data_IF_287830944340
#
_entry.id   IF_287830944340
#
_cell.length_a   1.000
_cell.length_b   1.000
_cell.length_c   1.000
_cell.angle_alpha   90.00
_cell.angle_beta   90.00
_cell.angle_gamma   90.00
#
_symmetry.space_group_name_H-M   'P 1'
#
loop_
_entity.id
_entity.type
_entity.pdbx_description
1 polymer ?
#
# COMPACT_ATOMS: atom_id res chain seq x y z
N UNK A 1 5.54 19.00 -13.05
CA UNK A 1 5.91 17.59 -11.88
C UNK A 1 4.69 16.64 -11.53
N UNK A 2 4.88 14.87 -12.13
CA UNK A 2 3.63 14.32 -11.32
C UNK A 2 4.54 13.71 -10.22
N UNK A 3 3.98 13.36 -9.27
CA UNK A 3 4.10 12.73 -8.15
C UNK A 3 3.20 11.24 -7.62
N UNK A 4 2.95 10.17 -7.32
CA UNK A 4 2.13 9.22 -6.41
C UNK A 4 2.40 8.82 -5.45
N UNK A 5 1.43 8.30 -5.34
CA UNK A 5 1.21 7.63 -3.69
C UNK A 5 0.25 6.35 -4.04
N UNK A 6 1.13 4.92 -3.00
CA UNK A 6 0.34 3.90 -2.95
C UNK A 6 0.02 3.66 -1.72
N UNK A 7 -1.25 3.39 -1.32
CA UNK A 7 -1.54 3.62 0.07
C UNK A 7 -1.98 1.65 -0.14
N UNK A 8 -1.59 0.70 0.78
CA UNK A 8 -1.75 -0.65 0.91
C UNK A 8 -2.51 -0.71 2.37
N UNK A 9 -3.57 -1.56 2.00
CA UNK A 9 -4.37 -1.73 3.26
C UNK A 9 -5.24 -3.26 3.44
N UNK A 10 -5.64 -3.69 4.58
CA UNK A 10 -5.91 -4.47 4.24
C UNK A 10 -7.58 -4.53 4.92
N UNK A 11 -7.95 -5.39 3.64
CA UNK A 11 -9.19 -5.57 3.16
C UNK A 11 -10.60 -4.79 3.49
N UNK A 12 -11.84 -5.16 3.76
CA UNK A 12 -12.94 -4.10 4.30
C UNK A 12 -12.44 -3.13 5.27
N UNK A 13 -12.27 -3.82 6.59
CA UNK A 13 -11.75 -2.88 7.10
C UNK A 13 -11.24 -1.61 7.40
N UNK A 14 -10.00 -1.81 6.45
CA UNK A 14 -9.63 -0.48 6.36
C UNK A 14 -9.64 0.23 4.75
N UNK A 15 -9.90 -0.36 3.79
CA UNK A 15 -10.89 0.48 2.87
C UNK A 15 -10.99 1.84 2.81
N UNK A 16 -11.88 2.33 3.88
CA UNK A 16 -12.16 3.56 3.83
C UNK A 16 -11.19 4.66 4.27
N UNK A 17 -10.69 3.95 4.88
CA UNK A 17 -8.24 4.69 5.22
C UNK A 17 -7.91 4.98 4.02
N UNK A 18 -7.51 3.87 3.33
CA UNK A 18 -6.69 4.13 2.13
C UNK A 18 -7.81 4.95 1.04
N UNK A 19 -9.04 5.42 0.85
CA UNK A 19 -9.91 6.01 -0.11
C UNK A 19 -9.90 7.08 0.45
N UNK A 20 -9.73 8.06 1.87
CA UNK A 20 -9.89 9.05 2.96
C UNK A 20 -8.86 9.86 2.52
N UNK A 21 -7.53 8.91 2.29
CA UNK A 21 -5.70 9.76 2.83
C UNK A 21 -6.01 9.63 1.09
N UNK A 22 -5.90 8.96 -0.21
CA UNK A 22 -6.01 9.16 -1.73
C UNK A 22 -6.96 10.19 -2.26
N UNK A 23 -7.39 10.21 -1.64
CA UNK A 23 -8.81 11.39 -2.18
C UNK A 23 -8.06 12.81 -1.13
N UNK A 24 -7.98 13.03 -0.22
CA UNK A 24 -7.66 14.13 0.62
C UNK A 24 -5.83 14.54 0.08
N UNK A 25 -5.39 13.82 -0.75
CA UNK A 25 -3.78 13.99 -1.51
C UNK A 25 -4.48 14.96 -2.43
N UNK A 26 -5.28 14.77 -3.05
CA UNK A 26 -5.85 14.71 -4.16
C UNK A 26 -6.57 15.90 -3.67
N UNK A 27 -7.56 16.22 -2.64
CA UNK A 27 -7.83 17.89 -2.47
C UNK A 27 -7.03 18.87 -2.03
N UNK A 28 -5.87 17.88 -1.21
CA UNK A 28 -4.76 19.09 -0.95
C UNK A 28 -4.63 19.68 -2.46
N UNK A 29 -4.02 18.95 -3.04
CA UNK A 29 -3.35 19.22 -4.53
C UNK A 29 -4.20 20.10 -5.42
N UNK A 30 -5.74 20.05 -5.40
CA UNK A 30 -5.87 20.91 -6.05
C UNK A 30 -6.39 22.27 -5.33
N UNK A 31 -6.22 22.57 -4.19
CA UNK A 31 -5.70 23.80 -3.14
C UNK A 31 -4.90 24.49 -3.59
N UNK A 32 -3.76 23.51 -4.34
CA UNK A 32 -2.57 24.36 -4.72
C UNK A 32 -2.66 24.96 -6.64
N UNK A 33 -3.29 24.55 -6.77
CA UNK A 33 -4.32 24.60 -8.47
C UNK A 33 -3.20 23.37 -9.25
N UNK A 34 -3.08 22.17 -8.40
CA UNK A 34 -2.47 21.23 -9.24
C UNK A 34 -4.05 20.43 -9.76
N UNK A 35 -3.70 19.08 -10.44
CA UNK A 35 -4.66 17.79 -11.13
C UNK A 35 -4.69 17.04 -10.21
N UNK A 36 -4.88 16.17 -10.03
CA UNK A 36 -5.26 14.62 -9.31
C UNK A 36 -6.02 13.77 -9.75
N UNK A 37 -6.08 12.51 -9.13
CA UNK A 37 -6.97 11.66 -9.22
C UNK A 37 -6.70 10.63 -7.88
N UNK A 38 -7.64 10.07 -7.87
CA UNK A 38 -7.70 8.71 -6.95
C UNK A 38 -8.35 7.66 -7.25
N UNK A 39 -7.52 6.26 -6.76
CA UNK A 39 -8.32 4.97 -7.38
C UNK A 39 -8.51 4.03 -6.43
N UNK A 40 -8.86 3.18 -6.60
CA UNK A 40 -8.69 1.81 -5.73
C UNK A 40 -8.11 1.08 -6.76
N UNK A 41 -7.27 -0.05 -6.37
CA UNK A 41 -6.60 -1.91 -6.95
C UNK A 41 -7.67 -2.85 -6.22
N UNK A 42 -8.74 -3.61 -6.28
CA UNK A 42 -8.47 -4.75 -5.07
C UNK A 42 -8.03 -5.94 -6.15
N UNK A 43 -7.73 -6.61 -5.34
CA UNK A 43 -7.20 -8.14 -5.70
C UNK A 43 -8.53 -9.12 -5.99
N UNK A 44 -9.99 -8.82 -5.87
CA UNK A 44 -10.45 -10.34 -5.71
C UNK A 44 -12.22 -9.47 -5.42
N UNK A 45 -13.30 -10.14 -5.96
CA UNK A 45 -14.68 -9.43 -5.89
C UNK A 45 -15.33 -10.63 -6.09
N UNK A 46 -15.85 -10.96 -4.27
CA UNK A 46 -16.20 -9.69 -3.67
C UNK A 46 -14.36 -9.40 -2.74
N UNK A 47 -14.32 -8.30 -2.23
CA UNK A 47 -13.10 -7.67 -1.51
C UNK A 47 -13.11 -9.10 -0.46
N UNK A 48 -12.09 -9.69 -0.24
CA UNK A 48 -12.00 -9.87 1.14
C UNK A 48 -11.29 -9.19 2.50
N UNK A 49 -11.69 -9.84 3.76
CA UNK A 49 -11.50 -9.25 5.13
C UNK A 49 -10.02 -9.72 4.92
N UNK A 50 -9.07 -8.78 5.41
CA UNK A 50 -7.27 -9.19 6.44
C UNK A 50 -6.64 -9.50 4.61
N UNK A 51 -6.91 -9.59 3.25
CA UNK A 51 -6.56 -9.73 2.07
C UNK A 51 -5.82 -7.86 1.93
N UNK A 52 -4.05 -8.04 1.49
CA UNK A 52 -3.83 -6.21 1.19
C UNK A 52 -4.93 -6.32 -0.05
N UNK A 53 -5.18 -4.84 -0.21
CA UNK A 53 -5.74 -3.95 -1.09
C UNK A 53 -4.78 -2.71 -1.24
N UNK A 54 -5.37 -1.88 -2.45
CA UNK A 54 -4.13 -0.31 -3.18
C UNK A 54 -5.08 0.62 -3.32
N UNK A 55 -4.62 1.86 -2.95
CA UNK A 55 -5.34 2.89 -3.41
C UNK A 55 -4.10 3.70 -3.83
N UNK A 56 -4.65 4.25 -4.69
CA UNK A 56 -3.64 5.29 -5.33
C UNK A 56 -4.07 6.86 -5.37
N UNK A 57 -3.02 7.62 -4.91
CA UNK A 57 -3.48 8.87 -5.63
C UNK A 57 -2.15 9.64 -7.42
N UNK A 58 -2.45 10.23 -7.98
CA UNK A 58 -1.52 10.70 -8.92
C UNK A 58 -1.98 12.36 -9.03
N UNK A 59 -0.81 13.18 -8.63
CA UNK A 59 -1.22 14.36 -8.48
C UNK A 59 -0.09 14.78 -9.35
N UNK A 60 -0.28 15.52 -10.65
CA UNK A 60 -0.07 16.63 -11.21
C UNK A 60 0.04 17.93 -11.73
N UNK A 61 1.13 19.23 -12.02
CA UNK A 61 1.39 20.01 -12.31
C UNK A 61 -0.29 20.67 -13.23
N UNK A 62 -0.20 19.52 -13.94
CA UNK A 62 -1.22 19.89 -15.15
C UNK A 62 -2.51 18.37 -15.73
N UNK A 63 -3.42 18.90 -16.71
CA UNK A 63 -3.65 17.91 -17.55
C UNK A 63 -2.86 17.13 -18.00
N UNK A 64 -2.58 17.72 -19.07
CA UNK A 64 -1.70 16.90 -20.09
C UNK A 64 -0.48 15.85 -19.49
N UNK A 65 0.37 16.47 -18.03
CA UNK A 65 0.77 15.66 -17.10
C UNK A 65 0.41 14.78 -16.61
N UNK A 66 -0.95 15.02 -16.31
CA UNK A 66 -1.48 13.68 -15.58
C UNK A 66 -1.82 12.41 -16.29
N UNK A 67 -2.72 12.85 -17.45
CA UNK A 67 -2.97 11.88 -18.82
C UNK A 67 -1.66 11.16 -18.92
N UNK A 68 -0.32 11.77 -19.15
CA UNK A 68 0.43 10.91 -19.72
C UNK A 68 0.99 10.03 -18.43
N UNK A 69 1.00 10.19 -17.39
CA UNK A 69 1.21 9.36 -16.70
C UNK A 69 0.37 7.95 -16.33
N UNK A 70 -1.09 8.65 -16.68
CA UNK A 70 -1.96 7.79 -16.57
C UNK A 70 -2.01 6.58 -17.38
N UNK A 71 -1.57 6.84 -18.54
CA UNK A 71 -1.37 5.98 -19.54
C UNK A 71 -0.64 4.75 -19.50
N UNK A 72 -0.75 4.37 -17.76
CA UNK A 72 -0.29 3.21 -17.66
C UNK A 72 -1.40 2.29 -16.69
N UNK A 73 -2.36 2.91 -16.43
CA UNK A 73 -3.25 2.83 -15.29
C UNK A 73 -2.65 3.12 -13.64
N UNK A 74 -1.63 1.78 -13.67
CA UNK A 74 -1.18 1.66 -12.02
C UNK A 74 0.23 2.64 -12.56
N UNK A 75 0.59 3.14 -11.25
CA UNK A 75 2.15 4.02 -11.47
C UNK A 75 3.01 2.64 -11.33
N UNK A 76 4.10 2.67 -11.51
CA UNK A 76 4.91 1.80 -11.74
C UNK A 76 6.30 2.01 -10.83
N UNK A 77 6.34 3.25 -10.30
CA UNK A 77 6.65 3.80 -9.29
C UNK A 77 6.31 4.77 -8.19
N UNK A 78 6.63 4.74 -7.13
CA UNK A 78 5.68 5.74 -6.11
C UNK A 78 7.14 6.81 -5.10
N UNK A 79 6.56 7.77 -5.06
CA UNK A 79 7.10 8.87 -4.08
C UNK A 79 6.88 8.42 -2.94
N UNK A 80 5.70 7.67 -2.40
CA UNK A 80 5.50 7.41 -0.75
C UNK A 80 4.09 6.45 -1.14
N UNK A 81 4.89 5.08 -0.35
CA UNK A 81 3.86 4.06 -0.57
C UNK A 81 3.53 3.80 1.25
N UNK A 82 2.50 4.26 1.60
CA UNK A 82 1.88 3.86 2.78
C UNK A 82 1.75 2.55 3.07
N UNK A 83 2.15 1.98 4.35
CA UNK A 83 1.78 0.88 5.05
C UNK A 83 0.91 1.34 6.20
N UNK A 84 -0.42 1.04 5.72
CA UNK A 84 -1.52 1.81 7.28
C UNK A 84 -1.33 0.93 8.22
N UNK A 85 -0.48 -0.39 8.42
CA UNK A 85 -0.55 -0.99 9.59
C UNK A 85 1.42 -1.48 9.16
N UNK A 86 1.79 -1.83 10.22
CA UNK A 86 3.42 -2.40 10.05
C UNK A 86 3.44 -4.08 10.15
N UNK A 87 2.49 -4.41 10.11
CA UNK A 87 1.68 -5.76 9.63
C UNK A 87 2.02 -5.97 8.22
N UNK A 88 1.73 -5.02 7.39
CA UNK A 88 1.82 -4.81 5.81
C UNK A 88 3.41 -5.12 5.37
N UNK A 89 4.50 -4.43 6.41
CA UNK A 89 5.75 -4.17 5.82
C UNK A 89 6.20 -5.90 5.79
N UNK A 90 5.71 -6.87 6.28
CA UNK A 90 6.22 -8.30 6.45
C UNK A 90 6.65 -8.82 5.45
N UNK A 91 6.39 -8.34 4.19
CA UNK A 91 6.18 -9.02 2.84
C UNK A 91 5.35 -9.91 2.73
N UNK A 92 4.41 -10.05 2.96
CA UNK A 92 2.96 -10.83 3.19
C UNK A 92 1.77 -10.52 2.38
N UNK A 93 2.17 -9.87 1.16
CA UNK A 93 1.25 -9.87 0.54
C UNK A 93 0.82 -10.54 -0.88
N UNK A 94 -0.28 -10.98 0.13
CA UNK A 94 -0.96 -12.06 -1.57
C UNK A 94 -2.02 -11.84 -2.35
N UNK A 95 -1.87 -11.03 -3.25
CA UNK A 95 -2.28 -10.73 -4.04
C UNK A 95 -2.91 -11.46 -5.31
N UNK A 96 -4.37 -12.06 -5.60
CA UNK A 96 -4.78 -13.11 -6.63
C UNK A 96 -3.73 -12.86 -7.42
N UNK A 97 -3.71 -11.79 -8.09
CA UNK A 97 -2.54 -10.87 -9.36
C UNK A 97 -1.08 -11.06 -9.57
N UNK A 98 -0.75 -10.74 -8.31
CA UNK A 98 0.64 -10.49 -8.46
C UNK A 98 1.89 -10.84 -7.20
N UNK A 99 1.02 -12.33 -6.53
CA UNK A 99 1.91 -13.31 -5.51
C UNK A 99 2.08 -12.12 -4.34
N UNK A 100 3.39 -12.80 -4.09
CA UNK A 100 3.67 -12.16 -2.66
C UNK A 100 4.86 -10.69 -2.96
N UNK A 101 4.69 -9.62 -2.71
CA UNK A 101 5.35 -8.88 -3.05
C UNK A 101 5.53 -7.84 -1.64
N UNK A 102 7.06 -7.79 -1.41
CA UNK A 102 7.53 -6.45 -0.24
C UNK A 102 6.88 -5.19 -0.40
N UNK A 103 6.42 -4.77 0.82
CA UNK A 103 5.83 -2.89 0.75
C UNK A 103 6.38 -1.75 -0.16
N UNK A 104 7.92 -2.59 -0.20
CA UNK A 104 8.61 -1.20 -0.65
C UNK A 104 8.85 -1.37 -2.64
N UNK A 105 8.22 -2.31 -2.75
CA UNK A 105 8.34 -3.30 -4.27
C UNK A 105 8.53 -1.45 -5.29
N UNK A 106 7.22 -0.80 -4.93
CA UNK A 106 6.67 0.36 -6.14
C UNK A 106 7.46 1.37 -5.87
N UNK A 107 7.88 1.69 -4.25
CA UNK A 107 8.74 2.57 -3.53
C UNK A 107 9.96 3.03 -4.59
N UNK A 108 9.89 4.15 -5.66
CA UNK A 108 10.83 4.81 -6.01
C UNK A 108 12.86 4.99 -5.38
N UNK A 109 13.47 4.53 -6.07
CA UNK A 109 14.76 5.41 -5.45
C UNK A 109 14.87 6.75 -4.63
N UNK A 110 15.46 6.83 -3.42
CA UNK A 110 14.90 8.26 -2.86
C UNK A 110 13.60 8.29 -2.48
N UNK A 111 12.48 7.31 -2.80
CA UNK A 111 11.15 7.49 -2.05
C UNK A 111 11.47 7.12 -0.80
N UNK A 112 9.76 6.81 -0.14
CA UNK A 112 9.72 6.83 0.98
C UNK A 112 8.71 5.72 1.22
N UNK A 113 8.75 4.76 2.49
CA UNK A 113 7.72 4.05 2.89
C UNK A 113 7.50 4.46 4.19
N UNK A 114 6.22 4.79 4.29
CA UNK A 114 5.59 5.43 5.40
C UNK A 114 4.21 4.44 6.14
N UNK A 115 5.20 4.09 7.23
CA UNK A 115 4.16 2.83 8.25
C UNK A 115 3.49 3.46 9.14
N UNK A 116 2.19 3.19 9.69
CA UNK A 116 1.67 3.20 11.32
C UNK A 116 2.01 2.07 11.73
N UNK A 117 2.44 2.35 12.95
CA UNK A 117 3.13 1.70 13.99
C UNK A 117 3.62 2.27 15.29
N UNK A 118 3.59 1.41 16.44
CA UNK A 118 4.17 1.89 17.86
C UNK A 118 5.57 1.36 17.84
N UNK A 119 6.22 0.48 16.48
CA UNK A 119 8.00 0.21 16.87
C UNK A 119 8.78 1.70 16.55
N UNK A 120 9.94 1.30 16.42
CA UNK A 120 10.55 2.35 16.09
C UNK A 120 10.99 2.03 14.60
N UNK A 121 11.45 3.24 13.46
CA UNK A 121 12.12 2.91 12.26
C UNK A 121 12.97 1.46 12.30
N UNK A 122 13.79 1.42 13.24
CA UNK A 122 14.99 0.32 13.33
C UNK A 122 14.18 -1.18 13.16
N UNK A 123 13.28 -0.94 14.09
CA UNK A 123 12.23 -2.54 14.55
C UNK A 123 11.44 -2.82 13.07
N UNK A 124 10.80 -1.60 12.54
CA UNK A 124 10.02 -1.84 11.27
C UNK A 124 10.94 -2.41 10.07
N UNK A 125 12.20 -1.54 9.91
CA UNK A 125 13.07 -2.30 8.88
C UNK A 125 13.43 -3.56 8.74
N UNK A 126 13.24 -4.04 10.22
CA UNK A 126 13.54 -5.96 9.89
C UNK A 126 12.79 -6.56 9.02
N UNK A 127 11.56 -6.13 9.03
CA UNK A 127 10.15 -6.54 8.25
C UNK A 127 10.19 -6.07 6.75
N UNK A 128 10.92 -5.18 6.60
CA UNK A 128 11.37 -4.66 5.32
C UNK A 128 12.26 -5.30 4.07
N UNK A 129 12.16 -6.08 3.03
CA UNK A 129 12.79 -6.55 2.21
C UNK A 129 14.07 -5.53 1.84
N UNK A 130 15.19 -5.80 1.64
CA UNK A 130 16.27 -5.47 0.75
C UNK A 130 15.87 -4.56 -0.64
N UNK A 131 16.47 -3.55 -0.94
CA UNK A 131 15.99 -2.61 -2.41
C UNK A 131 17.45 -2.29 -2.41
N UNK A 132 18.37 -2.46 -3.89
CA UNK A 132 19.38 -2.70 -4.86
C UNK A 132 19.33 -0.52 -4.75
N UNK A 133 18.47 0.85 -4.27
CA UNK A 133 18.60 1.25 -3.99
C UNK A 133 18.32 2.21 -2.46
N UNK A 134 18.99 2.71 -2.28
CA UNK A 134 18.15 4.38 -0.99
C UNK A 134 17.00 4.42 -1.32
N UNK A 135 16.04 4.33 -0.03
CA UNK A 135 15.01 5.17 0.05
C UNK A 135 14.75 5.39 1.54
N UNK A 136 13.44 5.75 2.10
CA UNK A 136 13.21 6.05 3.01
C UNK A 136 12.49 5.50 3.85
N UNK A 137 12.73 5.01 5.08
CA UNK A 137 11.37 4.52 6.03
C UNK A 137 11.05 5.55 6.88
N UNK A 138 9.57 5.94 7.04
CA UNK A 138 8.87 6.71 7.76
C UNK A 138 7.75 6.03 9.04
N UNK A 139 8.12 6.42 9.99
CA UNK A 139 7.04 6.19 10.60
C UNK A 139 6.45 6.99 11.48
N UNK A 140 5.03 6.50 11.42
CA UNK A 140 3.86 7.51 12.46
C UNK A 140 3.38 6.43 14.04
N UNK A 141 3.68 7.33 14.97
CA UNK A 141 3.65 6.64 16.44
C UNK A 141 1.89 6.50 16.74
N UNK A 142 1.87 5.35 15.92
CA UNK A 142 0.30 5.03 16.36
C UNK A 142 -0.69 3.59 15.97
N UNK A 143 -1.44 3.35 16.79
CA UNK A 143 -2.29 2.42 16.66
C UNK A 143 -3.02 2.00 15.93
N UNK A 144 -3.39 1.75 14.29
CA UNK A 144 -4.45 1.71 13.40
C UNK A 144 -5.59 1.17 13.91
N UNK A 145 -6.50 1.44 14.16
CA UNK A 145 -7.69 0.87 14.58
C UNK A 145 -8.16 -0.44 13.80
N UNK A 146 -7.62 -1.89 14.12
CA UNK A 146 -8.58 -2.69 14.02
C UNK A 146 -9.89 -3.35 14.58
N UNK A 147 -10.85 -2.58 13.93
CA UNK A 147 -11.97 -2.41 14.58
C UNK A 147 -12.46 -4.13 14.14
N UNK A 148 -12.20 -4.72 14.28
CA UNK A 148 -13.08 -6.02 13.86
C UNK A 148 -14.59 -6.50 14.71
N UNK A 149 -15.13 -5.42 15.04
CA UNK A 149 -16.53 -5.12 15.41
C UNK A 149 -16.91 -3.59 15.35
N UNK A 150 -17.98 -4.02 14.05
CA UNK A 150 -18.79 -2.81 13.95
C UNK A 150 -18.59 -1.19 14.45
N UNK A 151 -17.78 -0.77 15.38
CA UNK A 151 -17.37 0.20 16.18
C UNK A 151 -16.28 0.99 15.60
N UNK A 152 -15.98 1.59 14.70
CA UNK A 152 -14.90 2.83 14.09
C UNK A 152 -14.96 3.74 15.23
N UNK A 153 -13.50 3.60 16.52
CA UNK A 153 -13.42 4.62 17.15
C UNK A 153 -12.22 5.36 15.64
N UNK A 154 -12.96 6.86 15.59
CA UNK A 154 -11.98 7.61 14.61
C UNK A 154 -11.00 7.79 15.34
N UNK A 155 -9.56 7.19 14.94
CA UNK A 155 -8.37 7.62 15.22
C UNK A 155 -7.31 8.71 14.87
N UNK A 156 -7.64 9.01 14.28
CA UNK A 156 -7.83 10.00 12.39
C UNK A 156 -6.24 9.55 11.53
N UNK A 157 -6.18 8.34 11.94
CA UNK A 157 -4.80 7.37 11.18
C UNK A 157 -5.35 8.07 9.80
N UNK A 158 -6.07 8.52 9.15
CA UNK A 158 -6.23 8.95 7.71
C UNK A 158 -5.78 10.24 7.73
N UNK A 159 -5.74 11.54 8.74
CA UNK A 159 -5.22 12.55 8.18
C UNK A 159 -3.59 12.83 8.70
N UNK A 160 -3.21 11.92 10.18
CA UNK A 160 -1.82 12.06 10.72
C UNK A 160 -1.35 11.52 9.00
N UNK A 161 -1.47 10.44 8.31
CA UNK A 161 -0.84 9.93 7.12
C UNK A 161 -0.82 11.31 6.31
N UNK A 162 -1.76 11.74 6.33
CA UNK A 162 -1.84 13.13 5.14
C UNK A 162 -0.74 14.10 5.93
N UNK A 163 -0.94 14.32 7.19
CA UNK A 163 0.16 15.05 7.71
C UNK A 163 1.66 14.69 7.11
N UNK A 164 1.77 13.44 7.41
CA UNK A 164 3.37 13.44 7.14
C UNK A 164 3.09 13.28 5.52
N UNK A 165 2.68 12.88 4.77
CA UNK A 165 2.76 12.80 3.23
C UNK A 165 3.40 14.51 3.07
N UNK A 166 2.64 14.85 3.38
CA UNK A 166 2.87 16.84 3.80
C UNK A 166 4.30 17.04 3.80
N UNK A 167 4.98 16.06 4.69
CA UNK A 167 6.35 16.34 5.16
C UNK A 167 7.87 15.63 4.08
N UNK A 168 6.79 14.60 3.87
CA UNK A 168 7.80 13.54 2.92
C UNK A 168 7.84 13.93 1.72
N UNK A 169 6.67 14.30 0.82
CA UNK A 169 6.36 14.98 -0.24
C UNK A 169 6.31 15.85 -0.52
N UNK A 170 6.72 16.81 -0.11
CA UNK A 170 6.38 18.07 0.24
C UNK A 170 6.26 19.22 -1.49
N UNK A 171 6.63 18.22 -2.33
CA UNK A 171 6.57 18.66 -3.86
C UNK A 171 4.76 18.38 -4.78
N UNK A 172 4.65 17.61 -3.74
CA UNK A 172 3.37 16.76 -4.25
C UNK A 172 1.84 18.05 -3.50
N UNK A 173 1.82 18.08 -2.02
CA UNK A 173 1.31 18.78 -1.08
C UNK A 173 2.23 19.32 -0.41
N UNK A 174 1.40 20.52 0.50
CA UNK A 174 2.10 21.45 1.77
C UNK A 174 1.20 20.67 2.60
N UNK A 175 1.41 20.76 3.46
CA UNK A 175 0.93 21.19 4.83
C UNK A 175 -0.72 22.08 5.05
N UNK A 176 -0.31 23.56 4.84
CA UNK A 176 -1.42 24.64 4.37
C UNK A 176 -2.46 23.89 3.75
N UNK A 177 -2.07 23.09 2.42
CA UNK A 177 -3.33 22.54 1.77
C UNK A 177 -3.80 21.23 1.72
N UNK A 178 -3.13 20.19 2.77
CA UNK A 178 -3.60 19.53 3.56
C UNK A 178 -4.73 19.61 4.67
N UNK A 179 -4.25 20.93 5.57
CA UNK A 179 -4.97 21.66 6.70
C UNK A 179 -6.54 22.06 6.04
N UNK A 180 -6.30 22.80 5.07
CA UNK A 180 -7.73 23.26 4.22
C UNK A 180 -8.32 22.54 3.68
N UNK A 181 -7.65 21.06 2.81
CA UNK A 181 -8.62 20.10 2.50
C UNK A 181 -9.09 19.57 3.74
N UNK A 182 -8.46 19.29 4.94
CA UNK A 182 -9.11 18.77 6.36
C UNK A 182 -10.23 19.37 6.54
N UNK A 183 -10.70 20.80 6.62
CA UNK A 183 -11.07 21.29 6.53
C UNK A 183 -12.40 21.27 5.95
N UNK A 184 -12.39 21.14 4.96
CA UNK A 184 -13.71 21.23 3.98
C UNK A 184 -13.81 20.25 4.09
N UNK A 185 -13.10 19.13 4.02
CA UNK A 185 -14.06 17.13 3.62
C UNK A 185 -14.36 16.59 5.10
N UNK A 186 -13.74 16.91 6.41
CA UNK A 186 -14.36 16.60 7.73
C UNK A 186 -14.54 17.54 8.41
N UNK A 187 -14.51 18.82 8.18
CA UNK A 187 -15.33 20.03 9.11
C UNK A 187 -14.83 19.70 10.48
N UNK A 188 -13.34 19.04 11.11
CA UNK A 188 -13.25 18.79 12.36
C UNK A 188 -11.45 19.55 12.61
N UNK A 189 -11.21 20.55 12.90
CA UNK A 189 -10.32 21.16 14.48
C UNK A 189 -9.09 20.26 14.70
N UNK A 190 -9.50 19.12 15.18
CA UNK A 190 -8.68 18.36 16.31
C UNK A 190 -8.32 17.17 15.27
N UNK A 191 -8.83 17.18 13.87
CA UNK A 191 -8.21 16.37 13.10
C UNK A 191 -6.64 17.16 11.75
N UNK A 192 -7.74 18.41 12.02
CA UNK A 192 -6.26 19.18 11.51
C UNK A 192 -5.13 19.46 12.38
N UNK A 193 -5.25 19.52 13.92
CA UNK A 193 -4.31 19.64 14.96
C UNK A 193 -3.69 17.56 14.59
N UNK A 194 -4.31 17.01 14.44
CA UNK A 194 -3.99 15.61 14.28
C UNK A 194 -2.71 15.22 13.54
N UNK A 195 -3.03 16.30 12.21
CA UNK A 195 -2.31 15.92 10.86
C UNK A 195 -1.06 16.94 10.80
N UNK A 196 -1.12 18.25 11.70
CA UNK A 196 0.02 19.04 11.98
C UNK A 196 0.66 18.13 13.25
N UNK A 197 0.61 17.69 13.86
CA UNK A 197 1.07 16.79 14.99
C UNK A 197 2.13 15.96 14.14
N UNK A 198 1.28 14.99 13.30
CA UNK A 198 2.14 14.38 12.77
C UNK A 198 3.43 14.72 11.98
N UNK A 199 3.14 15.53 10.93
CA UNK A 199 4.18 16.04 9.84
C UNK A 199 5.37 16.86 10.52
N UNK A 200 4.70 17.37 11.95
CA UNK A 200 6.27 17.89 12.86
C UNK A 200 6.92 16.39 13.37
N UNK A 201 6.30 15.09 14.30
CA UNK A 201 6.59 14.12 14.66
C UNK A 201 6.98 13.08 14.01
N UNK A 202 6.89 12.85 12.92
CA UNK A 202 7.15 11.80 11.82
C UNK A 202 8.78 11.13 11.38
N UNK A 203 8.92 10.60 12.21
CA UNK A 203 9.89 9.79 12.59
C UNK A 203 10.81 9.17 10.93
N UNK A 204 11.62 9.76 10.90
CA UNK A 204 12.39 9.25 9.23
C UNK A 204 13.84 8.21 9.23
N UNK A 205 14.12 7.52 8.65
CA UNK A 205 15.06 6.81 8.59
C UNK A 205 15.58 6.53 7.26
N UNK A 206 16.86 7.66 6.65
CA UNK A 206 17.46 6.57 5.65
C UNK A 206 17.98 5.06 5.30
N UNK A 207 17.58 4.38 4.51
CA UNK A 207 17.79 2.93 4.58
C UNK A 207 18.80 3.02 2.85
N UNK A 208 19.95 2.13 3.48
CA UNK A 208 20.76 2.00 2.53
C UNK A 208 20.79 0.45 1.43
N UNK A 209 21.13 0.22 0.69
CA UNK A 209 20.74 -0.65 0.03
C UNK A 209 20.73 -2.21 0.54
N UNK A 210 21.90 -2.30 1.37
CA UNK A 210 22.91 -3.43 2.08
C UNK A 210 21.37 -3.38 3.45
N UNK A 211 21.10 -2.55 4.30
CA UNK A 211 20.27 -3.06 4.95
C UNK A 211 18.26 -3.00 4.86
N UNK A 212 17.93 -3.92 5.86
CA UNK A 212 16.66 -4.93 5.53
C UNK A 212 16.76 -6.28 5.54
N UNK A 213 15.72 -7.19 5.84
CA UNK A 213 15.03 -8.08 5.34
C UNK A 213 15.85 -8.68 3.85
N UNK A 214 16.81 -9.59 4.12
CA UNK A 214 17.23 -10.53 3.31
C UNK A 214 16.58 -12.06 2.91
N UNK A 215 15.81 -12.35 3.60
CA UNK A 215 15.05 -13.21 3.55
C UNK A 215 14.13 -12.76 2.06
N UNK A 216 14.00 -14.11 1.21
CA UNK A 216 13.19 -14.12 0.08
C UNK A 216 11.64 -14.01 0.43
N UNK A 217 11.17 -13.28 0.58
CA UNK A 217 9.51 -14.15 0.24
C UNK A 217 9.21 -15.16 -0.31
N UNK A 218 8.75 -15.99 -0.19
CA UNK A 218 8.46 -17.03 -0.70
C UNK A 218 8.04 -17.31 -2.15
N UNK A 219 9.22 -17.07 -3.31
CA UNK A 219 8.97 -16.58 -4.45
C UNK A 219 8.25 -18.35 -5.32
N UNK A 220 6.94 -17.96 -5.37
CA UNK A 220 6.46 -19.43 -5.93
C UNK A 220 6.84 -18.82 -7.50
N UNK A 221 8.20 -19.49 -7.78
CA UNK A 221 8.38 -19.92 -9.44
C UNK A 221 7.39 -21.26 -9.74
N UNK A 222 5.94 -20.73 -10.42
CA UNK A 222 5.64 -21.57 -11.30
C UNK A 222 6.63 -21.64 -12.54
N UNK A 223 6.46 -22.92 -12.62
CA UNK A 223 7.14 -23.03 -14.19
C UNK A 223 5.70 -22.84 -15.48
N UNK A 224 6.36 -21.95 -16.34
CA UNK A 224 5.50 -21.55 -17.20
C UNK A 224 4.83 -22.50 -17.56
N UNK A 225 3.47 -22.32 -17.94
CA UNK A 225 2.49 -23.20 -18.12
C UNK A 225 2.67 -23.96 -19.14
N UNK A 226 3.38 -23.83 -20.42
CA UNK A 226 3.57 -24.43 -21.40
C UNK A 226 5.17 -24.98 -21.52
N UNK A 227 5.75 -24.91 -19.89
CA UNK A 227 7.06 -25.81 -19.83
C UNK A 227 6.53 -27.02 -18.78
N UNK A 228 4.93 -26.98 -18.37
CA UNK A 228 4.17 -28.31 -17.03
C UNK A 228 4.08 -28.99 -18.11
N UNK A 229 5.00 -30.46 -17.60
CA UNK A 229 4.46 -31.68 -17.97
C UNK A 229 3.30 -32.35 -17.12
N UNK A 230 2.54 -33.08 -17.90
CA UNK A 230 1.70 -33.73 -17.44
C UNK A 230 2.16 -34.30 -16.08
N UNK A 231 1.31 -34.49 -15.11
CA UNK A 231 1.81 -35.12 -14.04
C UNK A 231 2.94 -34.35 -13.10
N UNK A 232 3.42 -32.86 -13.51
CA UNK A 232 4.29 -32.49 -12.41
C UNK A 232 4.07 -31.94 -11.06
N UNK A 233 4.53 -32.89 -9.87
CA UNK A 233 4.25 -32.00 -9.08
C UNK A 233 5.03 -31.20 -8.51
N UNK A 234 4.93 -29.75 -8.10
CA UNK A 234 5.35 -28.74 -7.90
C UNK A 234 5.55 -28.48 -6.15
N UNK A 235 6.98 -28.46 -5.90
CA UNK A 235 7.40 -28.70 -4.60
C UNK A 235 6.33 -27.62 -3.44
N UNK A 236 6.12 -27.98 -2.41
CA UNK A 236 5.21 -27.56 -1.52
C UNK A 236 4.07 -27.02 -1.72
N UNK A 237 3.13 -27.71 -2.50
CA UNK A 237 1.58 -28.05 -2.79
C UNK A 237 1.32 -28.93 -2.36
N UNK A 238 0.74 -29.21 -1.53
CA UNK A 238 -0.24 -30.96 -0.84
C UNK A 238 -0.50 -31.50 -2.12
N UNK A 239 -0.01 -32.37 -2.97
CA UNK A 239 -0.53 -33.70 -3.68
C UNK A 239 -1.91 -33.89 -2.98
N UNK A 240 -2.77 -33.54 -3.93
CA UNK A 240 -4.20 -33.84 -3.54
C UNK A 240 -3.88 -35.74 -3.90
N UNK A 241 -4.00 -36.32 -2.52
CA UNK A 241 -4.23 -37.84 -2.84
C UNK A 241 -5.63 -37.83 -3.56
N UNK A 242 -5.23 -39.11 -4.57
CA UNK A 242 -6.49 -39.65 -5.42
C UNK A 242 -7.36 -40.48 -4.09
N UNK A 243 -8.07 -39.95 -3.95
CA UNK A 243 -9.09 -40.90 -3.40
C UNK A 243 -9.83 -41.92 -3.69
N UNK A 244 -9.35 -43.01 -3.66
CA UNK A 244 -10.10 -44.07 -4.70
C UNK A 244 -11.60 -44.08 -4.40
N UNK A 245 -12.11 -43.87 -6.11
CA UNK A 245 -13.84 -43.89 -5.88
C UNK A 245 -14.66 -42.34 -5.75
N UNK A 246 -13.65 -41.43 -5.75
CA UNK A 246 -14.14 -39.74 -6.21
C UNK A 246 -13.62 -39.47 -7.28
N UNK A 247 -14.77 -39.13 -8.18
CA UNK A 247 -14.70 -38.72 -9.64
C UNK A 247 -14.98 -37.26 -9.88
N UNK A 248 -15.46 -36.78 -8.62
CA UNK A 248 -15.85 -35.12 -8.50
C UNK A 248 -14.93 -34.05 -8.07
N UNK A 249 -13.56 -34.62 -8.11
CA UNK A 249 -12.26 -33.88 -8.01
C UNK A 249 -12.03 -33.36 -9.28
N UNK A 250 -11.58 -31.81 -8.98
CA UNK A 250 -10.61 -31.06 -9.98
C UNK A 250 -9.33 -32.17 -10.49
N UNK A 251 -9.36 -32.53 -11.52
CA UNK A 251 -7.98 -33.18 -12.77
C UNK A 251 -7.86 -32.03 -13.20
N UNK A 252 -6.34 -31.33 -14.08
CA UNK A 252 -6.05 -30.45 -14.06
C UNK A 252 -5.89 -31.30 -15.61
N UNK A 253 -6.87 -30.01 -16.91
CA UNK A 253 -6.93 -30.77 -18.07
C UNK A 253 -8.53 -31.00 -18.18
N UNK A 254 -9.58 -31.38 -17.29
CA UNK A 254 -10.57 -31.82 -17.78
C UNK A 254 -11.83 -30.13 -17.22
N UNK A 255 -12.05 -29.57 -17.90
CA UNK A 255 -13.16 -28.62 -17.43
C UNK A 255 -14.11 -29.44 -16.27
N UNK A 256 -15.04 -28.95 -15.32
CA UNK A 256 -15.82 -29.34 -14.59
C UNK A 256 -17.36 -29.54 -15.08
N UNK A 257 -17.32 -30.64 -15.54
CA UNK A 257 -18.85 -30.83 -16.29
C UNK A 257 -20.44 -30.28 -15.29
#
# INVERSE_FOLDING_TARGET
MTGSVEVVYRGIFQKSLGSRITRGIVLAAVKEGKVGISFGRYGDSPERNGIPAKSFAVVADNEEELQAHLARYEPSNNDVTVAVDDTLCKGVESWAWYGLQPINKLTRSGGTVLATSMQSPEEVLKDCHRKDAEWNLAVIKAIPSFSGLWVYKDDHTDVRVLGAIARLAPHMVKLESVEAAIREEWGDELKVASARKAYERVEVRKVRPDEGNSEKPYEFQLPKWWEMKEGLVIPGIPVQQEVEGWDGGYRPGRNPT
#
